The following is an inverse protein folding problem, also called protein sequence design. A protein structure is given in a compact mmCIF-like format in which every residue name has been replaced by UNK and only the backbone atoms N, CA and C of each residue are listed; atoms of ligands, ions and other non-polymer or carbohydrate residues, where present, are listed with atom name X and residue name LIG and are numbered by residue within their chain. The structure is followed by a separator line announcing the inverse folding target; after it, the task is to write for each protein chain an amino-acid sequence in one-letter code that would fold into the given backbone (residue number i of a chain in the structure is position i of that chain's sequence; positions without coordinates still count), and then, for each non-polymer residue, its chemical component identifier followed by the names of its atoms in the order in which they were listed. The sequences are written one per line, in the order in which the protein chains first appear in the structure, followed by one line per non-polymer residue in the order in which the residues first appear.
data_IF_262975344952
#
_entry.id   IF_262975344952
#
_cell.length_a   1.000
_cell.length_b   1.000
_cell.length_c   1.000
_cell.angle_alpha   90.00
_cell.angle_beta   90.00
_cell.angle_gamma   90.00
#
_symmetry.space_group_name_H-M   'P 1'
#
loop_
_entity.id
_entity.type
_entity.pdbx_description
1 polymer ?
#
# COMPACT_ATOMS: atom_id res chain seq x y z
N UNK A 1 0.37 -23.05 10.46
CA UNK A 1 -0.94 -22.32 9.67
C UNK A 1 -1.63 -21.24 10.06
N UNK A 2 -1.52 -20.08 9.32
CA UNK A 2 -2.03 -19.18 8.57
C UNK A 2 -1.85 -18.87 7.36
N UNK A 3 -2.31 -19.33 6.33
CA UNK A 3 -2.53 -18.68 4.78
C UNK A 3 -3.67 -17.96 5.05
N UNK A 4 -3.30 -16.66 5.20
CA UNK A 4 -3.99 -15.34 5.18
C UNK A 4 -3.69 -15.16 3.40
N UNK A 5 -4.37 -15.59 3.10
CA UNK A 5 -4.37 -15.06 1.53
C UNK A 5 -4.76 -13.54 1.66
N UNK A 6 -3.44 -12.75 1.99
CA UNK A 6 -2.73 -11.36 2.10
C UNK A 6 -3.26 -11.76 0.44
N UNK A 7 -4.10 -10.99 -0.24
CA UNK A 7 -4.43 -10.23 -1.37
C UNK A 7 -3.70 -9.15 -0.74
N UNK A 8 -2.56 -9.33 -1.27
CA UNK A 8 -1.22 -7.70 -1.35
C UNK A 8 -1.52 -7.29 -2.08
N UNK A 9 -2.40 -5.77 -2.69
CA UNK A 9 -2.54 -5.36 -3.48
C UNK A 9 -1.05 -4.97 -3.59
N UNK A 10 -0.18 -5.38 -4.02
CA UNK A 10 1.60 -4.97 -4.54
C UNK A 10 1.44 -4.02 -5.14
N UNK A 11 1.74 -2.15 -4.72
CA UNK A 11 1.56 -1.16 -4.76
C UNK A 11 3.08 -1.56 -5.54
N UNK A 12 3.27 -0.81 -6.53
CA UNK A 12 4.51 -0.54 -7.46
C UNK A 12 5.66 0.18 -6.71
N UNK A 13 5.33 0.18 -5.26
CA UNK A 13 6.50 1.47 -4.49
C UNK A 13 8.12 0.63 -4.53
N UNK A 14 7.91 -0.50 -4.79
CA UNK A 14 9.41 -1.13 -4.74
C UNK A 14 9.67 -1.70 -6.12
N UNK A 15 10.56 -0.73 -6.54
CA UNK A 15 11.03 -1.20 -7.94
C UNK A 15 11.66 -2.67 -7.52
N UNK A 16 11.42 -4.00 -8.10
CA UNK A 16 12.13 -4.96 -7.73
C UNK A 16 10.95 -6.56 -7.15
N UNK A 17 9.97 -6.20 -6.81
CA UNK A 17 9.00 -6.86 -6.47
C UNK A 17 8.45 -7.70 -7.89
N UNK A 18 8.90 -9.21 -7.28
CA UNK A 18 7.95 -9.62 -8.71
C UNK A 18 6.46 -10.01 -8.52
N UNK A 19 6.17 -9.67 -9.81
CA UNK A 19 4.23 -9.80 -9.70
C UNK A 19 3.77 -11.21 -9.20
N UNK A 20 3.19 -10.96 -8.17
CA UNK A 20 2.55 -11.99 -7.78
C UNK A 20 1.15 -12.12 -8.57
N UNK A 21 0.95 -13.13 -8.65
CA UNK A 21 -0.52 -13.83 -9.35
C UNK A 21 -1.41 -12.61 -8.33
N UNK A 22 -2.16 -12.38 -9.24
CA UNK A 22 -3.52 -11.52 -8.66
C UNK A 22 -3.08 -9.95 -8.72
N UNK A 23 -1.76 -9.36 -9.00
CA UNK A 23 -1.85 -8.00 -8.99
C UNK A 23 -2.72 -7.08 -9.92
N UNK A 24 -3.55 -6.56 -8.94
CA UNK A 24 -4.16 -5.27 -9.87
C UNK A 24 -3.58 -4.06 -10.15
N UNK A 25 -2.84 -4.18 -11.39
CA UNK A 25 -2.55 -2.78 -12.25
C UNK A 25 -3.55 -2.22 -13.07
N UNK A 26 -3.46 -0.69 -13.03
CA UNK A 26 -4.35 0.15 -13.68
C UNK A 26 -3.61 -0.02 -15.04
N UNK A 27 -4.70 0.04 -16.11
CA UNK A 27 -4.18 0.10 -17.75
C UNK A 27 -3.49 1.56 -17.97
N UNK A 28 -2.84 1.19 -18.85
CA UNK A 28 -2.48 2.62 -19.13
C UNK A 28 -2.30 2.47 -20.64
N UNK A 29 -3.54 4.08 -20.51
CA UNK A 29 -3.45 4.49 -21.86
C UNK A 29 -2.03 5.47 -22.70
N UNK A 30 -2.18 5.23 -24.20
CA UNK A 30 -1.49 5.74 -24.89
C UNK A 30 -2.16 6.44 -26.10
N UNK A 31 -1.40 7.49 -26.58
CA UNK A 31 -1.76 8.50 -27.70
C UNK A 31 -2.69 7.90 -28.69
N UNK A 32 -2.28 6.31 -29.09
CA UNK A 32 -2.66 5.76 -30.40
C UNK A 32 -3.54 4.73 -29.44
N UNK A 33 -3.89 4.37 -28.23
CA UNK A 33 -4.91 3.48 -27.59
C UNK A 33 -5.47 4.26 -26.13
N UNK A 34 -5.92 5.22 -26.49
CA UNK A 34 -7.05 5.97 -25.18
C UNK A 34 -7.30 4.61 -24.14
N UNK A 35 -7.37 4.84 -23.46
CA UNK A 35 -8.66 3.90 -22.37
C UNK A 35 -9.65 3.98 -22.71
N UNK A 36 -11.04 2.89 -22.78
CA UNK A 36 -12.32 3.20 -22.76
C UNK A 36 -13.05 3.52 -21.47
N UNK A 37 -13.59 4.01 -21.44
CA UNK A 37 -14.81 4.52 -20.61
C UNK A 37 -14.63 3.56 -19.37
N UNK A 38 -14.99 2.06 -19.61
CA UNK A 38 -14.78 1.05 -18.70
C UNK A 38 -13.77 0.84 -18.01
N UNK A 39 -12.47 0.83 -18.54
CA UNK A 39 -10.76 0.78 -17.98
C UNK A 39 -10.69 1.78 -17.22
N UNK A 40 -10.57 2.82 -17.52
CA UNK A 40 -11.10 4.33 -16.62
C UNK A 40 -11.93 3.83 -15.34
N UNK A 41 -13.29 3.29 -15.47
CA UNK A 41 -13.50 3.23 -14.10
C UNK A 41 -13.37 2.41 -13.50
N UNK A 42 -12.49 1.09 -13.90
CA UNK A 42 -11.80 -0.08 -13.27
C UNK A 42 -10.64 0.83 -12.89
N UNK A 43 -9.85 1.67 -13.33
CA UNK A 43 -8.96 2.50 -12.93
C UNK A 43 -8.86 3.51 -11.92
N UNK A 44 -10.26 4.13 -11.68
CA UNK A 44 -10.60 4.47 -10.48
C UNK A 44 -10.63 4.34 -9.69
N UNK A 45 -11.31 3.01 -9.52
CA UNK A 45 -11.42 1.96 -8.28
C UNK A 45 -10.30 1.26 -7.44
N UNK A 46 -9.47 1.03 -8.91
CA UNK A 46 -7.92 0.70 -8.39
C UNK A 46 -7.19 2.19 -7.78
N UNK A 47 -7.46 3.30 -8.54
CA UNK A 47 -6.72 4.38 -7.50
C UNK A 47 -7.20 4.80 -6.14
N UNK A 48 -8.47 4.52 -5.82
CA UNK A 48 -9.71 5.19 -4.83
C UNK A 48 -8.94 4.22 -3.61
N UNK A 49 -8.48 2.52 -4.02
CA UNK A 49 -7.92 1.99 -3.17
C UNK A 49 -6.55 2.50 -2.59
N UNK A 50 -5.65 2.91 -3.47
CA UNK A 50 -4.23 3.37 -3.38
C UNK A 50 -4.07 4.15 -2.52
N UNK A 51 -5.09 5.07 -2.33
CA UNK A 51 -4.96 6.31 -1.79
C UNK A 51 -5.00 5.97 0.00
N UNK A 52 -5.80 5.13 0.23
CA UNK A 52 -5.89 4.51 1.59
C UNK A 52 -4.28 3.89 2.21
N UNK A 53 -3.48 3.26 0.78
CA UNK A 53 -2.55 2.41 0.93
C UNK A 53 -1.27 3.92 1.17
N UNK A 54 -1.32 4.42 -0.28
CA UNK A 54 -0.85 5.53 0.22
C UNK A 54 -0.28 6.70 1.37
N UNK A 55 -1.51 6.90 2.24
CA UNK A 55 -1.59 7.44 3.48
C UNK A 55 -0.82 6.51 4.35
N UNK A 56 -1.28 5.34 4.62
CA UNK A 56 -0.80 4.14 5.42
C UNK A 56 1.06 4.60 5.31
N UNK A 57 1.21 4.38 4.07
CA UNK A 57 2.90 4.37 3.96
C UNK A 57 3.67 5.76 4.37
N UNK A 58 2.41 6.83 4.16
CA UNK A 58 3.34 8.15 4.23
C UNK A 58 3.33 8.27 6.02
N UNK A 59 1.82 7.70 6.77
CA UNK A 59 2.41 7.69 7.95
C UNK A 59 3.46 6.50 8.23
N UNK A 60 3.74 5.64 8.26
CA UNK A 60 5.30 4.61 8.73
C UNK A 60 5.92 5.83 8.20
N UNK A 61 6.51 6.40 7.15
CA UNK A 61 7.70 7.06 6.69
C UNK A 61 7.59 8.29 7.96
N UNK A 62 6.99 8.93 8.46
CA UNK A 62 6.38 10.23 8.57
C UNK A 62 6.75 10.06 10.20
N UNK A 63 6.70 8.73 11.21
CA UNK A 63 6.74 8.05 12.54
C UNK A 63 8.06 7.61 12.77
N UNK A 64 8.94 7.42 11.58
CA UNK A 64 10.39 6.73 11.56
C UNK A 64 10.36 5.30 11.71
N UNK A 65 9.25 4.73 11.53
CA UNK A 65 9.56 3.67 12.06
C UNK A 65 10.48 2.35 11.17
N UNK A 66 10.91 3.00 9.51
CA UNK A 66 11.54 2.31 8.36
C UNK A 66 12.99 2.92 9.06
N UNK A 67 12.72 4.64 9.44
CA UNK A 67 14.30 4.69 9.63
C UNK A 67 14.77 4.50 10.65
N UNK A 68 14.17 4.71 11.74
CA UNK A 68 15.04 4.10 13.06
C UNK A 68 15.62 2.97 13.84
N UNK A 69 16.26 3.15 14.27
CA UNK A 69 17.02 2.28 14.86
C UNK A 69 16.71 0.99 16.13
N UNK A 70 15.67 -0.38 15.65
CA UNK A 70 14.72 -0.69 16.30
C UNK A 70 15.94 -1.56 17.38
N UNK A 71 15.97 -1.06 18.51
CA UNK A 71 16.98 -2.18 19.38
C UNK A 71 16.31 -3.05 20.28
N UNK A 72 14.61 -2.96 20.39
CA UNK A 72 14.25 -3.98 20.89
C UNK A 72 14.20 -5.21 19.91
N UNK A 73 14.34 -6.82 20.67
CA UNK A 73 15.00 -7.89 20.34
C UNK A 73 13.58 -8.90 20.04
N UNK A 74 12.59 -8.22 20.66
CA UNK A 74 11.45 -9.18 20.73
C UNK A 74 10.62 -9.69 19.05
N UNK A 75 10.33 -10.66 19.11
CA UNK A 75 9.97 -11.34 17.70
C UNK A 75 8.98 -10.50 17.14
N UNK A 76 8.75 -9.77 15.94
CA UNK A 76 7.51 -9.40 15.50
C UNK A 76 7.13 -8.24 15.89
N UNK A 77 8.23 -7.19 16.46
CA UNK A 77 7.81 -5.81 17.08
C UNK A 77 8.14 -4.74 16.14
N UNK A 78 8.58 -5.40 15.44
CA UNK A 78 9.11 -4.54 13.51
C UNK A 78 7.56 -4.63 13.12
N UNK A 79 7.16 -5.45 13.11
CA UNK A 79 5.99 -5.37 12.57
C UNK A 79 4.91 -4.63 12.97
N UNK A 80 4.72 -4.87 14.25
CA UNK A 80 3.83 -4.18 15.55
C UNK A 80 3.98 -2.42 15.23
N UNK A 81 5.17 -2.19 14.78
CA UNK A 81 5.16 -0.79 14.92
C UNK A 81 4.69 -0.38 13.40
N UNK A 82 5.21 -1.26 12.23
CA UNK A 82 4.46 -0.84 11.48
C UNK A 82 3.05 -0.28 11.22
N UNK A 83 2.39 -1.41 12.04
CA UNK A 83 0.59 -1.90 11.98
C UNK A 83 -0.07 -0.80 12.31
N UNK A 84 1.12 0.03 14.07
CA UNK A 84 0.64 0.50 14.91
C UNK A 84 0.58 2.12 13.56
N UNK A 85 1.51 2.43 12.95
CA UNK A 85 2.03 3.45 12.68
C UNK A 85 1.18 3.65 11.30
N UNK A 86 0.73 2.66 10.75
CA UNK A 86 -0.07 2.62 9.30
C UNK A 86 -1.86 3.09 9.94
N UNK A 87 -1.77 2.44 11.44
CA UNK A 87 -3.32 2.78 11.87
C UNK A 87 -3.60 4.00 12.50
N UNK A 88 -2.53 4.27 13.41
CA UNK A 88 -2.84 6.18 13.78
C UNK A 88 -2.56 7.09 12.84
N UNK A 89 -1.93 6.49 11.93
CA UNK A 89 -2.13 7.84 10.90
C UNK A 89 -3.11 7.90 9.86
N UNK A 90 -4.08 6.66 9.50
CA UNK A 90 -4.68 6.63 8.91
C UNK A 90 -6.24 7.15 9.85
N UNK A 91 -5.74 6.82 11.21
CA UNK A 91 -6.77 7.30 12.51
C UNK A 91 -7.05 8.91 11.99
N UNK A 92 -5.73 9.32 12.53
CA UNK A 92 -5.22 10.89 12.21
C UNK A 92 -6.07 11.63 10.92
N UNK A 93 -5.62 11.15 9.79
CA UNK A 93 -6.52 11.61 8.42
C UNK A 93 -7.93 11.70 8.53
N UNK A 94 -8.24 10.85 9.27
CA UNK A 94 -9.81 10.69 9.17
C UNK A 94 -10.55 11.50 10.48
N UNK A 95 -9.73 11.94 11.30
CA UNK A 95 -10.33 12.74 12.74
C UNK A 95 -9.76 14.43 12.62
N UNK A 96 -8.48 14.55 11.94
CA UNK A 96 -8.14 15.92 11.56
C UNK A 96 -9.22 16.48 10.39
#
# INVERSE_FOLDING_TARGET
MYHAELNLKIERFFIGAKLVPNTQIPKKGTRKRPLSPEQKQENKIISGIRITVEHAIAGIKRLGCMTQILRNRRPFIDDTFLLLSAGLWNFHLRTA
#
